data_IF_483087425591
#
_entry.id   IF_483087425591
#
_cell.length_a   1.000
_cell.length_b   1.000
_cell.length_c   1.000
_cell.angle_alpha   90.00
_cell.angle_beta   90.00
_cell.angle_gamma   90.00
#
_symmetry.space_group_name_H-M   'P 1'
#
loop_
_entity.id
_entity.type
_entity.pdbx_description
1 polymer ?
#
# COMPACT_ATOMS: atom_id res chain seq x y z
N UNK A 1 -28.00 -41.36 -20.38
CA UNK A 1 -27.55 -40.19 -21.40
C UNK A 1 -28.91 -38.94 -20.99
N UNK A 2 -27.94 -38.08 -20.41
CA UNK A 2 -28.57 -36.54 -20.22
C UNK A 2 -28.73 -36.07 -21.44
N UNK A 3 -29.81 -35.91 -22.29
CA UNK A 3 -29.78 -35.25 -23.73
C UNK A 3 -29.53 -34.30 -23.82
N UNK A 4 -28.67 -33.50 -24.79
CA UNK A 4 -28.00 -32.62 -25.63
C UNK A 4 -29.11 -31.29 -24.92
N UNK A 5 -30.20 -31.56 -25.17
CA UNK A 5 -31.56 -29.85 -24.67
C UNK A 5 -31.21 -29.63 -23.29
N UNK A 6 -31.04 -30.85 -22.55
CA UNK A 6 -30.99 -30.45 -20.99
C UNK A 6 -29.56 -29.76 -20.64
N UNK A 7 -28.20 -29.85 -21.38
CA UNK A 7 -27.08 -29.39 -21.12
C UNK A 7 -27.34 -27.65 -22.38
N UNK A 8 -28.36 -27.52 -22.25
CA UNK A 8 -28.29 -26.36 -23.42
C UNK A 8 -29.18 -25.37 -22.23
N UNK A 9 -30.06 -25.87 -21.84
CA UNK A 9 -30.76 -25.52 -20.74
C UNK A 9 -30.63 -25.06 -19.76
N UNK A 10 -29.31 -25.98 -19.27
CA UNK A 10 -28.66 -25.58 -17.66
C UNK A 10 -27.73 -24.19 -18.39
N UNK A 11 -26.79 -24.84 -19.59
CA UNK A 11 -25.97 -23.12 -19.83
C UNK A 11 -27.40 -22.02 -20.39
N UNK A 12 -28.04 -21.72 -20.29
CA UNK A 12 -29.06 -20.65 -20.76
C UNK A 12 -28.86 -20.28 -18.96
N UNK A 13 -29.93 -21.29 -18.26
CA UNK A 13 -29.82 -20.58 -16.80
C UNK A 13 -28.53 -19.83 -16.26
N UNK A 14 -27.32 -20.72 -16.64
CA UNK A 14 -26.62 -20.09 -15.95
C UNK A 14 -25.95 -18.74 -17.00
N UNK A 15 -26.25 -18.68 -17.64
CA UNK A 15 -25.63 -17.63 -18.57
C UNK A 15 -26.79 -16.10 -18.02
N UNK A 16 -27.93 -16.32 -17.77
CA UNK A 16 -28.93 -15.86 -17.40
C UNK A 16 -28.75 -15.40 -15.55
N UNK A 17 -28.38 -16.72 -14.92
CA UNK A 17 -28.02 -16.40 -13.60
C UNK A 17 -26.40 -15.34 -13.06
N UNK A 18 -25.72 -15.64 -14.23
CA UNK A 18 -24.52 -14.49 -14.33
C UNK A 18 -24.93 -13.24 -14.49
N UNK A 19 -25.98 -12.91 -15.64
CA UNK A 19 -26.47 -11.45 -15.95
C UNK A 19 -27.49 -11.27 -15.09
N UNK A 20 -27.86 -11.24 -14.25
CA UNK A 20 -28.67 -11.42 -12.98
C UNK A 20 -27.82 -10.62 -11.59
N UNK A 21 -26.49 -11.14 -11.62
CA UNK A 21 -25.34 -10.74 -10.57
C UNK A 21 -24.69 -9.96 -11.15
N UNK A 22 -24.88 -9.42 -12.30
CA UNK A 22 -24.10 -8.67 -12.94
C UNK A 22 -24.63 -7.23 -12.77
N UNK A 23 -26.19 -7.68 -13.28
CA UNK A 23 -27.14 -6.27 -12.72
C UNK A 23 -26.98 -6.39 -11.18
N UNK A 24 -27.28 -7.10 -10.34
CA UNK A 24 -27.59 -6.78 -9.27
C UNK A 24 -26.16 -6.10 -8.42
N UNK A 25 -24.73 -6.33 -8.99
CA UNK A 25 -23.31 -6.08 -8.33
C UNK A 25 -23.40 -4.64 -8.91
N UNK A 26 -23.71 -4.13 -10.40
CA UNK A 26 -24.01 -2.69 -10.78
C UNK A 26 -24.99 -1.94 -10.11
N UNK A 27 -26.18 -2.19 -9.95
CA UNK A 27 -27.13 -1.42 -8.81
C UNK A 27 -26.75 -1.28 -7.78
N UNK A 28 -25.43 -1.95 -6.75
CA UNK A 28 -25.26 -2.01 -5.30
C UNK A 28 -23.89 -0.91 -5.64
N UNK A 29 -23.30 -1.19 -6.27
CA UNK A 29 -21.87 0.22 -6.95
C UNK A 29 -22.61 1.13 -6.67
N UNK A 30 -23.87 1.35 -8.05
CA UNK A 30 -24.25 2.81 -8.00
C UNK A 30 -25.26 3.49 -7.20
N UNK A 31 -25.95 2.36 -5.96
CA UNK A 31 -25.62 2.76 -4.33
C UNK A 31 -24.98 3.12 -3.72
N UNK A 32 -23.96 2.58 -3.94
CA UNK A 32 -22.59 2.67 -3.01
C UNK A 32 -21.63 4.04 -3.62
N UNK A 33 -21.81 4.47 -4.60
CA UNK A 33 -21.30 5.57 -5.59
C UNK A 33 -22.38 6.99 -5.16
N UNK A 34 -23.52 7.05 -4.49
CA UNK A 34 -24.22 7.67 -3.72
C UNK A 34 -25.64 8.27 -5.02
N UNK A 35 -25.60 7.64 -5.95
CA UNK A 35 -26.80 8.02 -6.80
C UNK A 35 -27.92 7.78 -6.21
N UNK A 36 -28.73 7.49 -5.27
CA UNK A 36 -29.58 7.79 -4.60
C UNK A 36 -29.92 8.84 -3.74
N UNK A 37 -28.68 9.65 -3.46
CA UNK A 37 -28.55 10.92 -2.31
C UNK A 37 -29.35 12.30 -3.19
N UNK A 38 -30.01 12.93 -2.60
CA UNK A 38 -30.31 13.89 -2.80
C UNK A 38 -29.64 15.25 -2.92
N UNK A 39 -29.58 16.26 -3.48
CA UNK A 39 -28.27 16.96 -4.07
C UNK A 39 -27.36 17.47 -2.76
N UNK A 40 -27.76 18.06 -2.47
CA UNK A 40 -27.21 18.98 -1.20
C UNK A 40 -25.95 17.50 -0.47
N UNK A 41 -26.69 16.07 -0.04
CA UNK A 41 -25.90 15.05 0.79
C UNK A 41 -25.09 14.27 -0.54
N UNK A 42 -25.45 14.85 -2.16
CA UNK A 42 -24.62 14.28 -3.34
C UNK A 42 -23.06 15.10 -3.77
N UNK A 43 -23.84 16.06 -3.04
CA UNK A 43 -22.29 17.64 -3.37
C UNK A 43 -21.20 17.15 -2.19
N UNK A 44 -21.93 16.85 -0.86
CA UNK A 44 -21.13 16.25 0.12
C UNK A 44 -20.36 15.57 0.17
N UNK A 45 -20.93 14.26 -0.58
CA UNK A 45 -21.02 12.58 -1.09
C UNK A 45 -19.29 13.51 -1.38
N UNK A 46 -19.53 13.80 -2.94
CA UNK A 46 -18.58 14.11 -3.91
C UNK A 46 -17.01 14.37 -3.48
N UNK A 47 -17.42 15.89 -2.68
CA UNK A 47 -16.57 16.31 -1.63
C UNK A 47 -15.54 15.32 -0.76
N UNK A 48 -16.32 14.01 -0.26
CA UNK A 48 -15.33 13.45 1.04
C UNK A 48 -14.64 12.49 0.14
N UNK A 49 -15.40 12.04 -1.34
CA UNK A 49 -14.61 11.00 -2.27
C UNK A 49 -13.60 11.80 -2.74
N UNK A 50 -13.75 13.04 -3.74
CA UNK A 50 -12.45 14.15 -3.58
C UNK A 50 -11.37 13.90 -2.70
N UNK A 51 -11.64 14.87 -1.53
CA UNK A 51 -10.75 14.41 -0.80
C UNK A 51 -9.90 12.98 0.13
N UNK A 52 -10.43 12.30 0.10
CA UNK A 52 -10.69 10.55 0.45
C UNK A 52 -9.34 10.20 -0.62
N UNK A 53 -9.88 10.62 -1.78
CA UNK A 53 -9.17 9.94 -3.01
C UNK A 53 -7.30 10.99 -3.21
N UNK A 54 -7.23 11.98 -2.87
CA UNK A 54 -6.50 13.22 -2.67
C UNK A 54 -5.01 12.48 -1.55
N UNK A 55 -5.98 12.48 -0.01
CA UNK A 55 -5.19 11.46 0.73
C UNK A 55 -4.48 10.40 0.74
N UNK A 56 -5.39 9.48 0.03
CA UNK A 56 -4.50 8.31 -0.16
C UNK A 56 -3.98 8.08 -1.51
N UNK A 57 -3.48 9.11 -2.20
CA UNK A 57 -2.43 9.41 -3.07
C UNK A 57 -1.56 9.77 -2.23
N UNK A 58 -1.31 11.13 -1.26
CA UNK A 58 -0.61 11.56 -0.34
C UNK A 58 -0.26 10.38 0.46
N UNK A 59 -0.71 9.72 1.37
CA UNK A 59 -0.41 9.12 1.58
C UNK A 59 0.47 7.92 1.46
N UNK A 60 -0.07 7.86 0.15
CA UNK A 60 1.43 6.40 -0.31
C UNK A 60 2.70 7.07 -1.20
N UNK A 61 2.28 8.10 -1.36
CA UNK A 61 3.42 9.76 -1.82
C UNK A 61 4.60 9.37 -0.67
N UNK A 62 3.59 9.94 0.16
CA UNK A 62 4.59 10.28 2.15
C UNK A 62 5.25 8.40 2.32
N UNK A 63 4.81 7.58 2.24
CA UNK A 63 5.53 6.16 2.39
C UNK A 63 6.63 5.77 1.22
N UNK A 64 6.30 6.05 0.13
CA UNK A 64 7.27 6.27 -1.04
C UNK A 64 8.82 7.08 -0.78
N UNK A 65 8.57 8.54 -0.39
CA UNK A 65 9.71 9.21 -0.05
C UNK A 65 9.90 8.97 1.50
N UNK A 66 9.37 8.73 2.58
CA UNK A 66 10.52 8.00 3.76
C UNK A 66 10.66 6.71 3.46
N UNK A 67 10.80 6.43 2.42
CA UNK A 67 11.72 4.93 2.36
C UNK A 67 12.27 5.08 1.34
N UNK A 68 12.51 6.10 0.93
CA UNK A 68 13.89 6.30 -0.38
C UNK A 68 14.32 7.47 0.06
N UNK A 69 13.98 8.78 0.67
CA UNK A 69 15.46 9.26 2.21
C UNK A 69 15.91 8.36 3.48
N UNK A 70 15.82 7.55 3.76
CA UNK A 70 16.14 6.49 3.93
C UNK A 70 17.33 5.91 3.63
N UNK A 71 18.67 6.32 3.76
CA UNK A 71 20.62 5.81 3.49
C UNK A 71 21.07 5.46 4.94
N UNK A 72 21.88 4.28 4.91
CA UNK A 72 22.36 4.20 5.86
C UNK A 72 23.90 3.96 5.09
N UNK A 73 25.13 4.76 5.47
CA UNK A 73 25.61 4.50 4.53
C UNK A 73 27.30 3.04 5.64
N UNK A 74 27.34 2.04 5.39
CA UNK A 74 27.76 1.07 5.72
C UNK A 74 29.55 1.06 5.10
N UNK A 75 30.97 1.06 6.51
CA UNK A 75 31.74 1.16 5.85
C UNK A 75 32.68 -0.17 5.93
N UNK A 76 32.57 -0.41 7.42
CA UNK A 76 33.06 -1.50 7.92
C UNK A 76 32.71 -3.20 7.68
N UNK A 77 32.81 -3.74 6.68
CA UNK A 77 32.46 -5.08 6.81
C UNK A 77 32.61 -5.91 7.62
N UNK A 78 32.11 -5.85 9.05
CA UNK A 78 31.67 -6.36 10.17
C UNK A 78 30.35 -6.07 9.85
N UNK A 79 30.29 -5.14 10.09
CA UNK A 79 28.28 -4.69 10.37
C UNK A 79 27.62 -5.11 9.23
N UNK A 80 28.11 -5.63 8.08
CA UNK A 80 27.24 -6.47 7.34
C UNK A 80 27.26 -8.13 7.32
N UNK A 81 28.10 -8.47 8.25
CA UNK A 81 28.26 -9.61 8.16
C UNK A 81 27.03 -10.48 8.27
N UNK A 82 26.75 -11.71 7.47
CA UNK A 82 26.00 -12.88 7.18
C UNK A 82 24.70 -11.97 6.36
N UNK A 83 25.06 -10.98 5.80
CA UNK A 83 24.44 -10.55 4.87
C UNK A 83 24.45 -11.27 3.14
N UNK A 84 23.86 -11.85 2.84
CA UNK A 84 23.91 -12.77 1.22
C UNK A 84 24.48 -12.06 0.59
N UNK A 85 25.38 -12.41 -0.39
CA UNK A 85 26.28 -11.46 -1.84
C UNK A 85 25.04 -11.04 -2.38
N UNK A 86 23.55 -11.43 -2.80
CA UNK A 86 23.34 -10.92 -3.72
C UNK A 86 22.53 -9.25 -3.20
N UNK A 87 22.36 -9.39 -1.51
CA UNK A 87 22.08 -8.07 -0.82
C UNK A 87 22.99 -7.04 -0.74
N UNK A 88 24.29 -7.56 -0.64
CA UNK A 88 25.62 -6.58 -1.10
C UNK A 88 26.06 -6.42 -2.36
N UNK A 89 25.67 -6.87 -3.19
CA UNK A 89 25.32 -6.16 -4.42
C UNK A 89 24.74 -5.19 -5.06
N UNK A 90 23.40 -5.27 -4.29
CA UNK A 90 22.18 -4.25 -4.62
C UNK A 90 22.66 -2.87 -3.68
N UNK A 91 23.19 -3.54 -2.39
CA UNK A 91 23.92 -2.03 -1.46
C UNK A 91 24.65 -0.96 -2.29
N UNK A 92 25.78 -1.95 -2.77
CA UNK A 92 26.83 -1.66 -3.71
C UNK A 92 26.58 -0.95 -5.13
N UNK A 93 25.50 -1.61 -5.79
CA UNK A 93 25.08 -0.94 -6.70
C UNK A 93 24.37 0.70 -6.45
N UNK A 94 23.66 0.75 -5.24
CA UNK A 94 22.80 1.87 -4.83
C UNK A 94 24.08 2.88 -3.93
N UNK A 95 25.07 2.35 -3.35
CA UNK A 95 26.11 3.48 -3.68
C UNK A 95 27.11 3.91 -4.83
N UNK A 96 27.06 3.26 -5.84
CA UNK A 96 27.28 3.58 -7.16
C UNK A 96 26.64 4.52 -7.64
N UNK A 97 25.19 4.52 -7.57
CA UNK A 97 24.60 5.29 -8.12
C UNK A 97 24.29 6.75 -7.23
N UNK A 98 24.45 6.47 -6.00
CA UNK A 98 24.86 7.64 -5.30
C UNK A 98 26.07 8.40 -5.61
N UNK A 99 27.28 8.18 -6.60
CA UNK A 99 28.35 8.47 -6.57
C UNK A 99 29.78 8.47 -5.62
N UNK A 100 29.42 7.01 -5.32
CA UNK A 100 30.95 6.20 -4.86
C UNK A 100 31.57 5.48 -5.86
N UNK A 101 32.62 5.62 -6.05
CA UNK A 101 33.42 5.01 -7.67
C UNK A 101 33.75 3.64 -6.98
N UNK A 102 34.71 2.89 -6.48
CA UNK A 102 34.84 2.25 -5.51
C UNK A 102 33.91 1.54 -4.58
N UNK A 103 33.44 0.62 -5.23
CA UNK A 103 32.53 -0.21 -4.28
C UNK A 103 32.64 -1.78 -4.05
N UNK A 104 33.34 -2.52 -4.46
CA UNK A 104 34.40 -3.92 -4.21
C UNK A 104 34.58 -4.69 -2.95
N UNK A 105 34.62 -3.13 -1.95
CA UNK A 105 34.87 -4.04 -0.75
C UNK A 105 33.78 -2.77 -0.20
N UNK A 106 32.64 -2.36 -0.27
CA UNK A 106 32.44 -0.97 0.01
C UNK A 106 32.73 0.15 -0.37
N UNK A 107 31.74 1.25 -0.20
CA UNK A 107 30.65 1.32 0.85
C UNK A 107 29.36 0.43 0.17
N UNK A 108 28.76 0.02 1.53
CA UNK A 108 27.12 -0.30 0.99
C UNK A 108 25.89 0.77 1.69
N UNK A 109 25.33 0.59 0.97
CA UNK A 109 24.38 2.05 1.13
C UNK A 109 23.30 1.17 1.30
N UNK A 110 22.23 0.63 2.78
CA UNK A 110 21.36 0.00 3.10
C UNK A 110 20.10 0.91 3.23
N UNK A 111 19.26 0.42 2.41
CA UNK A 111 17.69 1.46 2.23
C UNK A 111 16.48 0.67 3.16
N UNK A 112 15.86 1.12 2.92
CA UNK A 112 13.95 0.47 3.54
C UNK A 112 13.28 -0.26 2.73
N UNK A 113 13.65 -0.33 1.07
CA UNK A 113 13.33 -1.11 0.47
C UNK A 113 12.89 -2.70 0.46
N UNK A 114 11.76 -3.52 0.15
CA UNK A 114 11.46 -4.31 0.34
C UNK A 114 12.65 -5.62 0.33
N UNK A 115 13.10 -5.90 -0.58
CA UNK A 115 14.41 -6.52 -0.68
C UNK A 115 15.34 -6.36 0.35
N UNK A 116 15.73 -5.03 0.82
CA UNK A 116 17.27 -5.25 0.97
C UNK A 116 16.61 -5.16 2.75
N UNK A 117 15.17 -4.66 3.26
CA UNK A 117 15.15 -4.71 4.44
C UNK A 117 14.89 -5.94 5.04
N UNK A 118 13.84 -7.05 4.44
CA UNK A 118 13.91 -8.06 4.75
C UNK A 118 15.57 -9.25 4.44
N UNK A 119 16.00 -8.85 4.09
CA UNK A 119 17.75 -9.38 3.91
C UNK A 119 18.31 -9.29 5.38
N UNK A 120 18.27 -7.59 5.62
CA UNK A 120 18.98 -7.44 6.93
C UNK A 120 18.29 -7.51 8.48
N UNK A 121 16.71 -7.96 8.08
CA UNK A 121 16.16 -8.58 9.07
C UNK A 121 16.40 -9.97 8.98
N UNK A 122 16.49 -10.37 8.53
CA UNK A 122 16.91 -12.29 7.92
C UNK A 122 18.13 -12.98 8.21
N UNK A 123 19.21 -12.03 8.18
CA UNK A 123 20.72 -12.95 7.72
C UNK A 123 21.79 -11.67 8.59
N UNK A 124 21.35 -10.30 8.31
CA UNK A 124 22.53 -9.53 9.13
C UNK A 124 22.70 -10.15 10.86
N UNK A 125 24.24 -10.69 10.78
CA UNK A 125 24.72 -11.07 12.33
C UNK A 125 24.36 -9.57 13.12
N UNK A 126 24.72 -8.81 13.14
CA UNK A 126 24.94 -8.02 14.05
C UNK A 126 23.75 -6.96 14.73
N UNK A 127 23.21 -7.31 15.87
CA UNK A 127 22.24 -6.61 16.58
C UNK A 127 21.71 -5.21 15.75
N UNK A 128 22.52 -4.38 16.38
CA UNK A 128 22.93 -2.97 16.04
C UNK A 128 22.42 -2.56 14.86
N UNK A 129 22.74 -3.04 13.74
CA UNK A 129 22.33 -2.86 12.52
C UNK A 129 20.84 -3.26 12.28
N UNK A 130 20.64 -4.05 12.88
CA UNK A 130 18.76 -4.95 12.95
C UNK A 130 17.84 -3.71 13.17
N UNK A 131 18.37 -3.52 14.61
CA UNK A 131 18.06 -2.29 15.63
C UNK A 131 17.37 -1.01 14.37
N UNK A 132 18.68 -0.75 14.22
CA UNK A 132 18.58 1.02 13.53
C UNK A 132 17.51 0.20 12.60
N UNK A 133 17.58 -0.75 11.32
CA UNK A 133 16.84 -0.53 10.14
C UNK A 133 15.37 -0.62 10.53
N UNK A 134 15.56 -1.81 11.41
CA UNK A 134 13.75 -2.24 11.84
C UNK A 134 13.24 -0.64 12.40
N UNK A 135 14.11 0.08 13.54
CA UNK A 135 13.30 1.03 13.63
C UNK A 135 12.88 2.30 13.03
N UNK A 136 13.82 2.92 12.03
CA UNK A 136 13.42 3.02 10.53
C UNK A 136 12.59 2.78 9.64
N UNK A 137 12.32 1.51 9.27
CA UNK A 137 11.39 0.75 8.74
C UNK A 137 10.01 1.32 9.44
N UNK A 138 9.83 0.50 10.52
CA UNK A 138 8.68 0.81 11.39
C UNK A 138 8.00 2.77 11.74
N UNK A 139 8.92 3.45 11.80
CA UNK A 139 8.83 4.73 11.71
C UNK A 139 8.64 5.33 10.37
N UNK A 140 8.68 5.00 9.17
CA UNK A 140 8.50 5.39 8.14
C UNK A 140 6.90 6.32 8.25
N UNK A 141 7.21 7.81 7.41
CA UNK A 141 6.19 8.42 7.25
C UNK A 141 5.47 8.62 8.83
N UNK A 142 5.96 8.90 9.46
CA UNK A 142 5.43 9.09 11.23
C UNK A 142 5.57 10.39 11.91
N UNK A 143 6.57 11.04 11.19
CA UNK A 143 7.04 12.50 11.69
C UNK A 143 7.79 13.19 10.70
N UNK A 144 7.73 15.00 11.19
CA UNK A 144 8.06 15.58 10.41
C UNK A 144 7.45 15.58 8.93
N UNK A 145 7.69 16.39 7.59
CA UNK A 145 6.80 16.56 6.33
C UNK A 145 6.05 15.61 5.76
N UNK A 146 6.77 14.34 6.29
CA UNK A 146 5.91 13.36 5.26
C UNK A 146 5.11 12.19 6.75
N UNK A 147 4.70 12.69 7.69
CA UNK A 147 3.81 12.72 8.78
C UNK A 147 2.47 11.97 8.29
N UNK A 148 1.71 10.73 8.02
CA UNK A 148 0.68 10.15 7.87
C UNK A 148 -0.14 10.37 8.95
N UNK A 149 0.45 10.39 10.37
CA UNK A 149 -0.65 10.41 11.60
C UNK A 149 -2.20 11.42 11.06
N UNK A 150 -1.78 12.33 10.98
CA UNK A 150 -3.01 13.43 10.52
C UNK A 150 -3.60 13.36 8.93
N UNK A 151 -3.26 12.68 8.02
CA UNK A 151 -4.06 11.98 6.90
C UNK A 151 -4.31 10.55 7.25
N UNK A 152 -4.45 10.00 8.16
CA UNK A 152 -5.11 8.62 8.65
C UNK A 152 -5.75 9.39 9.47
N UNK A 153 -5.70 10.05 10.12
CA UNK A 153 -7.23 10.51 11.30
C UNK A 153 -8.11 11.26 10.30
N UNK A 154 -7.86 12.05 9.01
CA UNK A 154 -9.00 12.63 8.23
C UNK A 154 -9.30 11.43 7.69
N UNK A 155 -8.75 10.68 7.32
CA UNK A 155 -8.97 9.17 6.16
C UNK A 155 -10.01 8.84 7.29
N UNK A 156 -10.27 8.93 8.18
CA UNK A 156 -11.20 7.99 9.05
C UNK A 156 -12.41 8.59 9.60
N UNK A 157 -12.57 10.20 9.48
CA UNK A 157 -13.24 11.12 9.63
C UNK A 157 -14.24 10.90 8.41
N UNK A 158 -13.19 11.17 6.87
CA UNK A 158 -14.13 10.84 5.82
C UNK A 158 -14.82 9.60 5.69
N UNK A 159 -14.16 8.69 5.88
CA UNK A 159 -15.07 7.19 5.78
C UNK A 159 -16.05 7.04 6.74
N UNK A 160 -16.48 8.17 7.73
CA UNK A 160 -17.13 8.00 8.71
C UNK A 160 -18.30 9.46 8.09
N UNK A 161 -18.32 9.94 7.66
CA UNK A 161 -18.43 10.81 6.84
C UNK A 161 -19.31 10.35 6.04
N UNK A 162 -18.96 9.24 5.26
CA UNK A 162 -19.28 8.82 3.81
C UNK A 162 -20.47 7.59 4.47
N UNK A 163 -19.80 6.85 5.17
CA UNK A 163 -20.78 5.96 5.90
C UNK A 163 -22.29 5.98 6.25
N UNK A 164 -22.18 7.52 6.90
CA UNK A 164 -23.55 8.00 7.98
C UNK A 164 -24.38 8.69 6.26
N UNK A 165 -23.62 9.36 5.34
CA UNK A 165 -24.67 9.93 3.75
C UNK A 165 -25.22 8.85 3.59
N UNK A 166 -24.58 7.65 3.28
CA UNK A 166 -25.12 6.68 2.67
C UNK A 166 -26.28 5.74 4.15
N UNK A 167 -26.32 5.91 4.82
CA UNK A 167 -27.19 5.51 5.82
C UNK A 167 -26.80 4.69 6.78
N UNK A 168 -25.27 4.18 6.97
CA UNK A 168 -24.83 3.75 7.71
C UNK A 168 -24.02 3.74 9.22
N UNK A 169 -24.19 3.55 10.03
CA UNK A 169 -23.39 3.35 11.09
C UNK A 169 -21.98 4.23 11.19
N UNK A 170 -21.15 3.12 10.76
CA UNK A 170 -19.64 3.09 10.90
C UNK A 170 -19.58 2.60 9.07
N UNK A 171 -18.10 2.92 8.74
CA UNK A 171 -17.60 2.47 7.33
C UNK A 171 -17.38 1.03 7.24
N UNK A 172 -17.47 0.45 8.65
CA UNK A 172 -17.18 -1.54 8.33
C UNK A 172 -18.64 -2.04 7.90
N UNK A 173 -19.49 -1.69 8.06
CA UNK A 173 -20.90 -1.91 8.07
C UNK A 173 -21.41 -1.76 6.31
N UNK A 174 -20.56 -0.76 5.50
CA UNK A 174 -20.44 0.18 4.26
C UNK A 174 -19.79 -1.22 3.34
#
# INVERSE_FOLDING_TARGET
MIEGADLLSIRHLLLIQGLYQNVALKLKEAILYGVSLEDIKKELFNEVEQESEKLAQKFEENILDATKNYEKVVVDKKEIEGLPFTTLALAAETAISKGYDNVNAGPWIITLDGPIYRSVMQHAHNRSLREDIYRAYVSRASEGPLNNTPIIERILELRLEKAKLLGHVNYTEL
#
